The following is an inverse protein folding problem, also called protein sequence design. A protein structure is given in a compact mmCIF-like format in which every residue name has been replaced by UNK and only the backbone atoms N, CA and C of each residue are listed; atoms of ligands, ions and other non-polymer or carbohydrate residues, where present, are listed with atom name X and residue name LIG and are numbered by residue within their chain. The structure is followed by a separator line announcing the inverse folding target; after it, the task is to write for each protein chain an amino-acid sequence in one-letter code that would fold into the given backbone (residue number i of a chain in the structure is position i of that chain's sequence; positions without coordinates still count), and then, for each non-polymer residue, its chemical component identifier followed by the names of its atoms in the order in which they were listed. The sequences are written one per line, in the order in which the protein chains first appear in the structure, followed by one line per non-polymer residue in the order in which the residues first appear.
data_IF_270631022729
#
_entry.id   IF_270631022729
#
_cell.length_a   1.000
_cell.length_b   1.000
_cell.length_c   1.000
_cell.angle_alpha   90.00
_cell.angle_beta   90.00
_cell.angle_gamma   90.00
#
_symmetry.space_group_name_H-M   'P 1'
#
loop_
_entity.id
_entity.type
_entity.pdbx_description
1 polymer ?
#
# COMPACT_ATOMS: atom_id res chain seq x y z
N UNK A 1 -9.40 -26.24 7.91
CA UNK A 1 -10.29 -26.81 6.84
C UNK A 1 -11.26 -27.88 7.47
N UNK A 2 -12.69 -28.04 7.21
CA UNK A 2 -13.06 -29.21 7.27
C UNK A 2 -14.58 -29.00 6.65
N UNK A 3 -14.73 -30.10 5.89
CA UNK A 3 -15.62 -30.55 5.00
C UNK A 3 -16.95 -30.86 5.46
N UNK A 4 -18.11 -29.86 5.27
CA UNK A 4 -19.40 -30.17 5.55
C UNK A 4 -20.22 -31.51 5.10
N UNK A 5 -20.80 -32.33 5.53
CA UNK A 5 -21.42 -33.98 5.16
C UNK A 5 -22.75 -33.52 4.88
N UNK A 6 -23.66 -33.94 4.05
CA UNK A 6 -24.79 -34.55 4.58
C UNK A 6 -25.31 -35.45 5.38
N UNK A 7 -26.66 -35.81 5.70
CA UNK A 7 -26.92 -37.27 5.95
C UNK A 7 -26.99 -38.45 5.03
N UNK A 8 -26.41 -38.50 3.98
CA UNK A 8 -25.58 -39.49 3.14
C UNK A 8 -24.46 -39.18 2.65
N UNK A 9 -23.12 -38.80 3.66
CA UNK A 9 -21.85 -38.71 4.00
C UNK A 9 -21.42 -37.79 1.98
N UNK A 10 -22.29 -37.07 1.75
CA UNK A 10 -21.66 -36.02 0.29
C UNK A 10 -21.46 -34.57 0.41
N UNK A 11 -20.48 -34.06 0.03
CA UNK A 11 -19.53 -33.02 0.50
C UNK A 11 -20.82 -32.39 0.08
N UNK A 12 -21.58 -30.91 1.15
CA UNK A 12 -22.14 -30.06 0.82
C UNK A 12 -21.34 -28.61 0.44
N UNK A 13 -20.42 -28.46 1.59
CA UNK A 13 -19.35 -27.37 1.83
C UNK A 13 -18.29 -27.63 2.36
N UNK A 14 -17.80 -26.34 2.69
CA UNK A 14 -15.90 -26.37 3.25
C UNK A 14 -15.97 -25.13 3.99
N UNK A 15 -15.76 -25.62 5.15
CA UNK A 15 -15.43 -24.52 6.02
C UNK A 15 -14.05 -24.04 5.81
N UNK A 16 -13.46 -23.24 5.44
CA UNK A 16 -12.10 -22.69 5.31
C UNK A 16 -12.00 -21.26 6.38
N UNK A 17 -11.05 -21.33 7.63
CA UNK A 17 -10.59 -20.47 8.16
C UNK A 17 -10.09 -19.25 7.67
N UNK A 18 -10.33 -17.72 7.74
CA UNK A 18 -9.43 -16.95 7.06
C UNK A 18 -7.94 -17.08 7.24
N UNK A 19 -7.74 -17.32 7.95
CA UNK A 19 -5.98 -17.68 8.48
C UNK A 19 -5.45 -18.73 7.19
N UNK A 20 -6.10 -19.44 6.87
CA UNK A 20 -5.89 -20.60 6.39
C UNK A 20 -6.09 -20.25 4.76
N UNK A 21 -6.52 -19.50 4.26
CA UNK A 21 -6.81 -18.67 3.21
C UNK A 21 -5.39 -18.17 2.52
N UNK A 22 -4.47 -17.69 3.01
CA UNK A 22 -3.22 -17.28 3.03
C UNK A 22 -2.67 -17.90 2.51
N UNK A 23 -2.49 -19.00 3.01
CA UNK A 23 -1.23 -20.20 2.35
C UNK A 23 -2.48 -20.91 1.41
N UNK A 24 -3.78 -21.32 1.29
CA UNK A 24 -4.16 -21.83 -0.13
C UNK A 24 -4.32 -21.07 -1.31
N UNK A 25 -4.35 -19.35 -1.38
CA UNK A 25 -4.68 -19.00 -2.24
C UNK A 25 -3.94 -18.85 -3.61
N UNK A 26 -2.92 -19.28 -3.67
CA UNK A 26 -1.94 -19.75 -4.81
C UNK A 26 -1.98 -20.77 -5.45
N UNK A 27 -3.17 -21.82 -5.24
CA UNK A 27 -3.34 -22.89 -5.54
C UNK A 27 -5.19 -23.22 -6.26
N UNK A 28 -5.40 -21.65 -6.24
CA UNK A 28 -6.84 -21.28 -6.29
C UNK A 28 -6.72 -20.26 -7.82
N UNK A 29 -7.62 -20.72 -8.68
CA UNK A 29 -7.73 -19.90 -10.01
C UNK A 29 -8.10 -18.38 -9.28
N UNK A 30 -7.84 -17.26 -9.98
CA UNK A 30 -8.03 -16.12 -9.18
C UNK A 30 -8.90 -15.31 -10.12
N UNK A 31 -9.39 -16.22 -11.09
CA UNK A 31 -10.76 -15.89 -11.66
C UNK A 31 -12.34 -16.86 -11.14
N UNK A 32 -11.97 -17.26 -10.31
CA UNK A 32 -12.87 -17.90 -9.52
C UNK A 32 -14.19 -17.28 -8.76
N UNK A 33 -14.91 -17.57 -8.48
CA UNK A 33 -15.96 -16.42 -7.34
C UNK A 33 -15.63 -16.61 -5.93
N UNK A 34 -15.16 -17.60 -5.94
CA UNK A 34 -14.69 -17.96 -4.23
C UNK A 34 -13.21 -17.68 -4.31
N UNK A 35 -12.48 -17.05 -5.17
CA UNK A 35 -10.95 -16.28 -5.23
C UNK A 35 -11.64 -15.19 -4.65
N UNK A 36 -12.34 -14.25 -5.20
CA UNK A 36 -12.80 -13.04 -5.35
C UNK A 36 -13.62 -13.11 -3.90
N UNK A 37 -14.84 -13.75 -3.72
CA UNK A 37 -14.92 -13.57 -2.16
C UNK A 37 -14.23 -13.74 -0.77
N UNK A 38 -13.48 -14.29 -0.93
CA UNK A 38 -12.27 -14.63 0.04
C UNK A 38 -11.46 -13.46 -0.06
N UNK A 39 -10.68 -13.05 -0.84
CA UNK A 39 -10.05 -11.63 -0.76
C UNK A 39 -10.70 -10.55 -0.64
N UNK A 40 -11.89 -10.55 -0.73
CA UNK A 40 -12.91 -9.27 0.11
C UNK A 40 -13.10 -9.93 1.30
N UNK A 41 -12.97 -10.99 1.87
CA UNK A 41 -13.45 -10.88 3.14
C UNK A 41 -11.62 -11.24 3.72
N UNK A 42 -10.65 -11.36 3.46
CA UNK A 42 -9.49 -10.93 4.25
C UNK A 42 -8.72 -9.94 4.00
N UNK A 43 -9.14 -9.11 3.87
CA UNK A 43 -9.10 -7.84 3.85
C UNK A 43 -10.56 -6.89 4.67
N UNK A 44 -10.06 -6.21 5.32
CA UNK A 44 -11.36 -4.95 6.02
C UNK A 44 -11.05 -4.13 5.01
N UNK A 45 -12.35 -3.84 4.43
CA UNK A 45 -12.35 -2.72 3.59
C UNK A 45 -11.66 -1.59 4.28
N UNK A 46 -11.21 -0.71 3.24
CA UNK A 46 -10.75 1.03 3.69
C UNK A 46 -11.31 1.54 4.48
N UNK A 47 -12.50 1.48 3.94
CA UNK A 47 -14.14 2.34 4.90
C UNK A 47 -14.31 2.05 5.78
N UNK A 48 -13.78 0.75 6.38
CA UNK A 48 -13.85 -0.11 8.03
C UNK A 48 -13.06 -0.38 8.40
N UNK A 49 -11.90 0.06 8.28
CA UNK A 49 -10.92 0.39 8.94
C UNK A 49 -10.54 2.05 10.24
N UNK A 50 -10.75 1.77 11.20
CA UNK A 50 -9.81 2.69 12.13
C UNK A 50 -9.02 3.31 11.84
N UNK A 51 -8.45 4.76 12.18
CA UNK A 51 -6.86 5.15 11.74
C UNK A 51 -5.76 4.43 11.86
N UNK A 52 -5.66 3.22 12.85
CA UNK A 52 -4.45 2.50 13.10
C UNK A 52 -4.42 1.24 12.39
N UNK A 53 -5.49 0.92 12.18
CA UNK A 53 -5.57 0.09 10.96
C UNK A 53 -5.01 0.48 10.00
N UNK A 54 -5.92 1.70 9.68
CA UNK A 54 -5.34 1.52 7.78
C UNK A 54 -4.03 2.37 7.66
N UNK A 55 -3.18 2.89 8.71
CA UNK A 55 -2.05 3.16 9.06
C UNK A 55 -0.78 2.15 8.95
N UNK A 56 -0.98 1.13 9.38
CA UNK A 56 -0.78 -0.01 8.83
C UNK A 56 -1.23 -1.15 7.88
N UNK A 57 -1.71 -0.61 7.27
CA UNK A 57 -2.29 -1.35 5.85
C UNK A 57 -1.61 -0.61 4.98
N UNK A 58 -1.48 0.82 5.11
CA UNK A 58 -0.47 1.59 4.00
C UNK A 58 1.00 1.36 4.19
N UNK A 59 1.33 1.08 5.12
CA UNK A 59 3.07 0.91 5.33
C UNK A 59 3.72 0.48 4.51
N UNK A 60 3.82 -0.41 4.56
CA UNK A 60 4.36 -1.58 3.33
C UNK A 60 4.46 -1.02 2.23
N UNK A 61 2.82 -0.66 1.27
CA UNK A 61 2.53 -0.09 -0.10
C UNK A 61 3.48 0.81 -0.32
N UNK A 62 3.28 1.89 0.88
CA UNK A 62 3.73 3.09 1.00
C UNK A 62 5.26 3.06 1.02
N UNK A 63 5.71 2.42 1.92
CA UNK A 63 7.09 2.53 1.90
C UNK A 63 7.94 1.80 0.33
N UNK A 64 7.12 0.67 -0.46
CA UNK A 64 7.62 0.20 -1.54
C UNK A 64 7.09 1.58 -2.89
N UNK A 65 5.82 2.03 -2.32
CA UNK A 65 5.86 3.60 -3.80
C UNK A 65 7.28 4.15 -3.74
N UNK A 66 7.85 4.45 -2.31
CA UNK A 66 8.16 5.97 -1.88
C UNK A 66 10.09 5.27 -3.04
N UNK A 67 10.18 4.00 -2.39
CA UNK A 67 11.52 3.38 -3.04
C UNK A 67 11.88 3.33 -4.42
N UNK A 68 10.45 2.95 -4.99
CA UNK A 68 10.23 2.94 -6.44
C UNK A 68 10.55 4.19 -7.32
N UNK A 69 9.94 5.10 -6.30
CA UNK A 69 9.53 6.29 -6.59
C UNK A 69 11.49 6.97 -6.74
N UNK A 70 12.61 6.89 -5.54
CA UNK A 70 13.71 7.33 -5.78
C UNK A 70 14.45 6.42 -6.40
N UNK A 71 14.14 5.26 -6.78
CA UNK A 71 14.73 4.46 -8.08
C UNK A 71 14.81 4.80 -9.38
N UNK A 72 13.47 5.77 -9.72
CA UNK A 72 13.04 6.30 -10.81
C UNK A 72 13.70 7.88 -11.02
N UNK A 73 14.75 8.14 -9.63
CA UNK A 73 15.22 9.42 -9.67
C UNK A 73 14.25 10.55 -9.39
N UNK A 74 13.39 10.12 -8.87
CA UNK A 74 12.46 10.87 -8.47
C UNK A 74 12.86 11.26 -6.74
N UNK A 75 12.28 12.34 -6.32
CA UNK A 75 13.03 12.92 -4.67
C UNK A 75 11.37 12.82 -3.84
N UNK A 76 12.16 12.67 -2.21
CA UNK A 76 10.75 13.32 -1.29
C UNK A 76 11.32 14.75 -1.26
N UNK A 77 9.74 15.13 -1.04
CA UNK A 77 9.62 16.77 -0.85
C UNK A 77 8.97 17.16 0.58
N UNK A 78 9.46 17.94 1.42
CA UNK A 78 9.11 18.80 3.32
C UNK A 78 9.38 19.57 2.91
N UNK A 79 8.83 20.01 3.90
CA UNK A 79 8.45 21.99 3.95
C UNK A 79 9.97 21.96 4.56
N UNK A 80 10.82 23.55 4.35
CA UNK A 80 12.23 23.52 4.52
C UNK A 80 12.32 24.38 6.13
N UNK A 81 10.78 24.53 6.70
CA UNK A 81 10.92 25.70 7.45
C UNK A 81 10.27 27.44 7.61
N UNK A 82 10.97 27.54 5.97
CA UNK A 82 10.15 28.84 5.65
C UNK A 82 9.15 28.87 4.55
N UNK A 83 8.34 30.00 4.30
CA UNK A 83 7.06 29.99 3.29
C UNK A 83 7.95 29.91 2.03
N UNK A 84 7.08 28.71 1.43
CA UNK A 84 7.41 27.78 0.05
C UNK A 84 8.75 27.83 -0.71
N UNK A 85 9.10 26.71 0.83
CA UNK A 85 10.62 26.63 0.54
C UNK A 85 10.44 24.93 0.91
N UNK A 86 11.03 23.86 -0.34
CA UNK A 86 11.14 22.93 0.45
C UNK A 86 12.67 22.17 0.11
N UNK A 87 12.30 20.97 0.75
CA UNK A 87 14.01 20.32 0.61
C UNK A 87 13.37 19.03 -0.02
N UNK A 88 14.29 18.68 -1.41
CA UNK A 88 13.94 17.63 -2.15
C UNK A 88 15.32 17.12 -1.71
N UNK A 89 15.26 15.29 -1.31
CA UNK A 89 15.83 14.37 -0.31
C UNK A 89 15.69 13.78 -1.96
N UNK A 90 16.71 13.12 -2.68
CA UNK A 90 17.16 11.87 -3.61
C UNK A 90 17.61 10.68 -2.91
N UNK A 91 17.76 9.94 -3.44
CA UNK A 91 17.76 8.29 -3.05
C UNK A 91 19.18 8.08 -2.56
N UNK A 92 20.05 8.96 -2.89
CA UNK A 92 21.62 9.08 -2.61
C UNK A 92 21.99 9.85 -1.47
N UNK A 93 21.35 10.59 -0.94
CA UNK A 93 20.75 11.31 0.34
C UNK A 93 21.55 12.39 -0.32
N UNK A 94 21.54 13.08 -1.44
CA UNK A 94 21.77 14.42 -1.56
C UNK A 94 20.46 14.93 -1.35
N UNK A 95 20.85 16.39 -0.82
CA UNK A 95 19.28 17.49 -0.92
C UNK A 95 19.62 18.95 -1.35
N UNK A 96 18.43 18.97 -1.86
CA UNK A 96 18.34 20.31 -2.20
C UNK A 96 17.29 21.41 -1.71
N UNK A 97 17.88 21.86 -1.49
CA UNK A 97 16.37 23.35 -0.57
C UNK A 97 15.90 24.12 -2.14
N UNK A 98 14.84 24.06 -2.39
CA UNK A 98 14.15 24.95 -3.29
C UNK A 98 13.11 25.76 -2.44
N UNK A 99 12.72 26.95 -3.48
CA UNK A 99 11.75 27.60 -3.29
C UNK A 99 10.93 27.74 -4.80
N UNK A 100 9.63 28.36 -4.25
CA UNK A 100 8.90 27.91 -5.31
C UNK A 100 8.00 29.38 -5.34
N UNK A 101 8.15 29.93 -6.75
CA UNK A 101 7.22 31.06 -6.84
C UNK A 101 5.95 30.48 -7.44
N UNK A 102 5.57 31.28 -6.36
CA UNK A 102 3.96 31.10 -6.58
C UNK A 102 2.96 31.78 -7.38
N UNK A 103 3.55 33.01 -7.65
CA UNK A 103 2.43 33.37 -9.13
C UNK A 103 2.86 32.43 -10.09
N UNK A 104 4.12 32.20 -11.02
CA UNK A 104 4.67 31.29 -11.83
C UNK A 104 4.79 29.63 -11.62
N UNK A 105 5.00 29.36 -10.22
CA UNK A 105 4.91 27.83 -10.35
C UNK A 105 6.19 27.22 -10.39
N UNK A 106 7.43 28.15 -10.23
CA UNK A 106 8.59 27.46 -11.13
C UNK A 106 9.16 27.56 -10.00
N UNK A 107 10.18 26.32 -9.83
CA UNK A 107 11.18 26.19 -8.94
C UNK A 107 12.32 26.58 -9.09
N UNK A 108 13.04 26.90 -7.65
CA UNK A 108 14.53 27.79 -8.08
C UNK A 108 15.03 27.30 -6.96
N UNK A 109 16.47 26.15 -7.04
CA UNK A 109 17.69 25.93 -6.13
C UNK A 109 17.91 27.12 -5.30
N UNK A 110 17.55 27.28 -3.86
CA UNK A 110 18.24 27.94 -2.93
C UNK A 110 19.83 27.34 -2.51
N UNK A 111 19.62 26.07 -2.46
CA UNK A 111 21.16 25.48 -1.94
C UNK A 111 21.44 23.45 -2.46
N UNK A 112 22.24 23.50 -2.67
CA UNK A 112 22.69 22.12 -2.60
C UNK A 112 23.65 21.80 -1.59
N UNK A 113 23.58 20.17 -1.09
CA UNK A 113 24.10 19.36 -0.04
C UNK A 113 24.09 18.25 -0.45
#
# INVERSE_FOLDING_TARGET
MEVILDNGQRPRGVFLPLEEWETLKFGINKASELYKLMDDLSHPDVFEMNASQFSEYLELPSQQLVNKALENGLYLSYPAGLPNTFIHQYKDGSQETVAYDMETGKEHIVKKR
#
